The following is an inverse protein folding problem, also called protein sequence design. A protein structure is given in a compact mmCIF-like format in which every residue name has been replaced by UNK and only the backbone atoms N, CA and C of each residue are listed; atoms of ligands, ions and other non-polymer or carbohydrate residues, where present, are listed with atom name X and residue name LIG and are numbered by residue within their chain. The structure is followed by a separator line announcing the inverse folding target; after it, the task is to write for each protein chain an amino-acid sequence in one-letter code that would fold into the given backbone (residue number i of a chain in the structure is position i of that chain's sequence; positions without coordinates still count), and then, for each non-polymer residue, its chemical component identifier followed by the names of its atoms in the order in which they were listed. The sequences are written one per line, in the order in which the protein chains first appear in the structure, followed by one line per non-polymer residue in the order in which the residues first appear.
data_IF_525198413365
#
_entry.id   IF_525198413365
#
_cell.length_a   1.000
_cell.length_b   1.000
_cell.length_c   1.000
_cell.angle_alpha   90.00
_cell.angle_beta   90.00
_cell.angle_gamma   90.00
#
_symmetry.space_group_name_H-M   'P 1'
#
loop_
_entity.id
_entity.type
_entity.pdbx_description
1 polymer ?
#
# COMPACT_ATOMS: atom_id res chain seq x y z
N UNK A 1 -7.30 -17.18 -62.66
CA UNK A 1 -8.07 -18.32 -61.84
C UNK A 1 -6.64 -18.52 -60.45
N UNK A 2 -5.58 -18.62 -60.87
CA UNK A 2 -4.35 -18.31 -60.01
C UNK A 2 -4.26 -17.76 -59.20
N UNK A 3 -4.29 -16.02 -59.67
CA UNK A 3 -4.25 -14.74 -59.39
C UNK A 3 -5.14 -14.44 -58.15
N UNK A 4 -6.16 -14.84 -58.41
CA UNK A 4 -7.76 -14.24 -57.53
C UNK A 4 -7.62 -15.16 -56.18
N UNK A 5 -7.42 -16.45 -56.22
CA UNK A 5 -7.04 -17.09 -55.27
C UNK A 5 -5.56 -16.62 -53.87
N UNK A 6 -4.59 -16.52 -54.65
CA UNK A 6 -3.33 -15.84 -53.55
C UNK A 6 -3.62 -14.15 -53.46
N UNK A 7 -4.73 -13.40 -53.87
CA UNK A 7 -5.14 -11.98 -53.40
C UNK A 7 -6.21 -12.32 -51.72
N UNK A 8 -6.95 -13.56 -52.24
CA UNK A 8 -7.88 -13.56 -51.04
C UNK A 8 -7.18 -14.17 -50.03
N UNK A 9 -6.22 -15.27 -50.27
CA UNK A 9 -5.48 -15.72 -49.17
C UNK A 9 -4.49 -14.98 -48.05
N UNK A 10 -3.72 -14.21 -49.17
CA UNK A 10 -3.23 -12.70 -48.24
C UNK A 10 -3.73 -11.40 -47.34
N UNK A 11 -5.51 -11.88 -47.60
CA UNK A 11 -6.23 -10.80 -46.91
C UNK A 11 -6.46 -11.32 -46.00
N UNK A 12 -6.87 -13.16 -46.02
CA UNK A 12 -6.83 -13.36 -44.40
C UNK A 12 -6.25 -14.11 -43.64
N UNK A 13 -4.90 -14.20 -44.13
CA UNK A 13 -3.88 -14.34 -42.85
C UNK A 13 -3.16 -12.40 -42.14
N UNK A 14 -3.65 -11.68 -42.52
CA UNK A 14 -3.14 -10.22 -42.06
C UNK A 14 -4.70 -10.06 -40.88
N UNK A 15 -5.69 -10.66 -40.83
CA UNK A 15 -6.82 -10.26 -39.72
C UNK A 15 -6.28 -11.29 -38.00
N UNK A 16 -5.30 -12.86 -38.20
CA UNK A 16 -4.84 -13.11 -37.32
C UNK A 16 -3.84 -12.85 -35.89
N UNK A 17 -2.91 -11.86 -36.52
CA UNK A 17 -1.85 -11.04 -35.87
C UNK A 17 -2.05 -9.50 -35.32
N UNK A 18 -3.47 -9.39 -35.38
CA UNK A 18 -3.79 -8.34 -34.37
C UNK A 18 -3.98 -8.58 -32.51
N UNK A 19 -3.81 -9.44 -32.21
CA UNK A 19 -4.14 -10.05 -31.16
C UNK A 19 -2.90 -10.20 -29.58
N UNK A 20 -1.83 -9.67 -30.69
CA UNK A 20 -0.88 -9.82 -29.41
C UNK A 20 -0.92 -8.47 -28.59
N UNK A 21 -2.12 -8.34 -27.59
CA UNK A 21 -2.52 -7.71 -26.40
C UNK A 21 -0.97 -7.72 -25.44
N UNK A 22 0.04 -6.88 -26.13
CA UNK A 22 0.80 -6.46 -24.96
C UNK A 22 0.60 -6.59 -23.47
N UNK A 23 0.37 -7.42 -22.64
CA UNK A 23 0.54 -7.35 -21.26
C UNK A 23 1.53 -6.80 -21.10
N UNK A 24 1.38 -5.17 -20.70
CA UNK A 24 2.58 -4.59 -19.79
C UNK A 24 2.45 -4.91 -18.54
N UNK A 25 3.57 -5.80 -18.26
CA UNK A 25 3.89 -6.17 -16.90
C UNK A 25 4.04 -4.89 -16.27
N UNK A 26 2.73 -3.99 -15.84
CA UNK A 26 3.36 -3.28 -14.77
C UNK A 26 4.73 -3.67 -13.76
N UNK A 27 5.71 -3.22 -13.70
CA UNK A 27 6.67 -3.01 -12.74
C UNK A 27 5.97 -2.59 -11.75
N UNK A 28 5.94 -3.57 -10.83
CA UNK A 28 5.22 -3.33 -9.58
C UNK A 28 6.31 -2.77 -8.88
N UNK A 29 6.54 -2.02 -8.46
CA UNK A 29 7.70 -0.95 -7.71
C UNK A 29 7.46 -2.14 -6.32
N UNK A 30 8.86 -2.76 -5.97
CA UNK A 30 8.54 -3.24 -4.51
C UNK A 30 7.80 -2.16 -3.42
N UNK A 31 7.10 -2.95 -3.16
CA UNK A 31 6.08 -2.06 -1.91
C UNK A 31 6.72 -1.86 -0.86
N UNK A 32 7.34 -1.04 -0.16
CA UNK A 32 8.56 -1.27 0.92
C UNK A 32 7.01 -2.15 1.82
N UNK A 33 7.69 -3.23 2.30
CA UNK A 33 6.79 -3.78 3.50
C UNK A 33 6.68 -2.65 5.10
N UNK A 34 5.55 -3.19 4.99
CA UNK A 34 5.18 -2.34 6.01
C UNK A 34 5.74 -2.21 7.23
N UNK A 35 6.55 -3.16 7.58
CA UNK A 35 7.58 -3.27 9.18
C UNK A 35 8.89 -2.59 8.37
N UNK A 36 9.19 -2.17 7.30
CA UNK A 36 10.50 -1.44 7.16
C UNK A 36 10.19 0.37 6.76
N UNK A 37 8.71 0.71 6.35
CA UNK A 37 8.22 2.07 6.58
C UNK A 37 8.31 2.13 7.95
N UNK A 38 7.84 1.19 8.92
CA UNK A 38 7.73 1.20 9.97
C UNK A 38 8.62 1.63 11.02
N UNK A 39 9.83 0.58 10.55
CA UNK A 39 11.04 1.24 11.12
C UNK A 39 12.02 2.55 10.87
N UNK A 40 11.65 3.17 9.41
CA UNK A 40 12.40 4.30 9.07
C UNK A 40 11.27 5.37 9.36
N UNK A 41 9.70 5.44 9.43
CA UNK A 41 9.41 6.24 9.56
C UNK A 41 8.68 6.44 10.95
N UNK A 42 8.38 5.64 11.62
CA UNK A 42 7.48 5.77 12.86
C UNK A 42 7.95 5.16 14.14
N UNK A 43 8.95 4.09 14.22
CA UNK A 43 9.63 3.40 15.22
C UNK A 43 10.14 4.55 15.99
N UNK A 44 10.81 5.59 15.75
CA UNK A 44 11.50 6.89 16.36
C UNK A 44 10.57 7.66 17.60
N UNK A 45 9.48 7.38 17.07
CA UNK A 45 7.99 7.54 18.20
C UNK A 45 7.40 6.71 18.99
N UNK A 46 7.64 5.49 18.07
CA UNK A 46 6.18 4.26 18.19
C UNK A 46 6.54 3.13 18.84
N UNK A 47 8.02 3.16 19.01
CA UNK A 47 9.09 1.41 19.18
C UNK A 47 7.79 0.81 20.09
N UNK A 48 7.87 -0.57 20.02
CA UNK A 48 7.18 -1.96 20.79
C UNK A 48 6.01 -1.15 21.11
N UNK A 49 5.16 -0.26 19.62
CA UNK A 49 3.88 0.43 19.77
C UNK A 49 3.47 1.05 20.97
N UNK A 50 4.66 1.73 21.41
CA UNK A 50 4.65 2.76 22.56
C UNK A 50 4.21 4.04 21.91
N UNK A 51 4.97 4.82 22.69
CA UNK A 51 4.35 7.03 22.11
C UNK A 51 5.02 8.08 23.22
N UNK A 52 6.56 7.66 22.59
CA UNK A 52 7.32 8.68 23.93
C UNK A 52 6.98 10.00 23.89
N UNK A 53 6.27 10.73 22.62
CA UNK A 53 5.39 12.20 23.07
C UNK A 53 4.20 11.82 24.03
N UNK A 54 3.00 11.17 23.64
CA UNK A 54 1.91 11.19 24.36
C UNK A 54 1.97 9.52 25.19
N UNK A 55 2.61 9.48 26.24
CA UNK A 55 2.35 7.99 27.23
C UNK A 55 0.98 7.78 26.74
N UNK A 56 0.06 8.55 26.58
CA UNK A 56 -1.72 7.17 26.83
C UNK A 56 -1.85 7.19 25.33
N UNK A 57 -1.34 7.17 24.46
CA UNK A 57 -1.24 7.51 22.93
C UNK A 57 -0.53 6.55 22.22
N UNK A 58 -0.50 5.10 22.43
CA UNK A 58 0.35 4.52 22.22
C UNK A 58 -0.42 3.39 20.90
N UNK A 59 0.22 2.64 20.40
CA UNK A 59 -0.20 1.62 19.04
C UNK A 59 -0.71 0.63 20.11
N UNK A 60 -1.28 0.55 21.14
CA UNK A 60 -1.74 -0.81 21.65
C UNK A 60 -3.18 -0.60 21.54
N UNK A 61 -3.41 -1.99 21.00
CA UNK A 61 -4.89 -2.72 20.56
C UNK A 61 -5.92 -1.48 21.90
N UNK A 62 -5.60 -1.62 22.95
CA UNK A 62 -6.48 -0.78 24.24
C UNK A 62 -6.39 0.71 24.33
N UNK A 63 -5.36 1.22 23.86
CA UNK A 63 -5.12 2.71 23.95
C UNK A 63 -5.94 2.86 22.52
N UNK A 64 -5.88 1.72 21.11
CA UNK A 64 -6.12 2.14 19.74
C UNK A 64 -7.84 2.51 19.78
N UNK A 65 -8.39 1.78 20.51
CA UNK A 65 -9.95 1.05 20.89
C UNK A 65 -10.51 3.00 21.50
N UNK A 66 -9.61 2.62 22.33
CA UNK A 66 -10.16 4.06 23.27
C UNK A 66 -10.48 5.22 22.99
N UNK A 67 -9.41 4.97 21.82
CA UNK A 67 -9.32 7.01 21.03
C UNK A 67 -9.85 6.54 20.03
N UNK A 68 -10.56 6.18 19.52
CA UNK A 68 -11.65 5.22 18.15
C UNK A 68 -10.75 5.23 17.00
N UNK A 69 -10.17 4.29 17.36
CA UNK A 69 -9.66 4.03 16.41
C UNK A 69 -9.17 1.89 16.03
N UNK A 70 -10.38 1.72 15.62
CA UNK A 70 -10.87 0.24 15.52
C UNK A 70 -10.57 -0.45 14.05
N UNK A 71 -9.69 -0.14 13.02
CA UNK A 71 -9.13 0.07 12.17
C UNK A 71 -8.11 -0.08 11.07
N UNK A 72 -7.69 -0.55 10.34
CA UNK A 72 -6.34 0.03 9.76
C UNK A 72 -6.88 0.93 9.05
N UNK A 73 -7.44 1.09 8.20
CA UNK A 73 -8.11 2.83 7.51
C UNK A 73 -8.18 3.93 8.44
N UNK A 74 -8.67 3.58 9.64
CA UNK A 74 -8.54 4.77 10.42
C UNK A 74 -7.01 5.21 10.63
N UNK A 75 -6.20 4.30 11.01
CA UNK A 75 -4.65 4.41 11.01
C UNK A 75 -4.31 4.94 9.90
N UNK A 76 -5.02 5.05 8.62
CA UNK A 76 -4.07 5.22 7.42
C UNK A 76 -4.54 6.68 7.15
N UNK A 77 -5.75 6.59 7.50
CA UNK A 77 -6.41 8.32 7.46
C UNK A 77 -5.31 9.21 8.82
N UNK A 78 -4.94 8.77 10.00
CA UNK A 78 -4.30 9.31 10.51
C UNK A 78 -2.80 9.49 10.20
N UNK A 79 -2.63 8.67 9.55
CA UNK A 79 -0.80 8.82 8.86
C UNK A 79 -0.66 9.38 7.98
N UNK A 80 -1.93 9.35 6.97
CA UNK A 80 -1.84 10.71 5.52
C UNK A 80 -2.31 11.84 6.27
N UNK A 81 -3.05 12.09 7.93
CA UNK A 81 -3.28 13.59 7.61
C UNK A 81 -3.03 14.38 8.65
N UNK A 82 -2.17 13.52 9.31
CA UNK A 82 -1.29 13.94 10.68
C UNK A 82 -2.24 13.90 11.94
N UNK A 83 -1.81 14.35 13.34
CA UNK A 83 -2.63 14.59 14.48
C UNK A 83 -2.08 15.39 15.03
N UNK A 84 -1.94 16.31 15.60
CA UNK A 84 -1.49 17.22 16.93
C UNK A 84 0.20 17.40 16.43
N UNK A 85 0.61 16.35 17.69
CA UNK A 85 2.43 16.70 17.45
C UNK A 85 2.69 15.49 16.41
N UNK A 86 1.93 14.70 15.82
CA UNK A 86 2.12 13.64 14.71
C UNK A 86 2.01 14.02 13.49
N UNK A 87 2.87 14.49 12.63
CA UNK A 87 3.07 14.86 11.43
C UNK A 87 2.01 14.12 10.36
N UNK A 88 1.71 15.14 9.17
CA UNK A 88 0.98 14.17 7.96
C UNK A 88 2.33 13.57 7.38
N UNK A 89 1.76 12.38 6.55
CA UNK A 89 2.48 11.54 5.71
C UNK A 89 2.47 11.74 4.33
N UNK A 90 1.49 12.38 4.01
CA UNK A 90 0.79 12.43 2.45
C UNK A 90 1.97 13.00 1.53
N UNK A 91 2.36 13.49 1.85
CA UNK A 91 3.89 14.65 1.43
C UNK A 91 5.07 13.18 1.62
N UNK A 92 4.84 12.37 1.97
CA UNK A 92 6.25 11.59 2.15
C UNK A 92 6.10 10.15 1.96
N UNK A 93 4.68 9.78 1.78
CA UNK A 93 4.49 8.16 1.44
C UNK A 93 3.40 8.24 0.82
N UNK A 94 3.56 7.00 -0.54
CA UNK A 94 2.67 6.81 -1.12
C UNK A 94 1.18 5.97 -0.74
N UNK A 95 -0.01 6.28 -1.12
CA UNK A 95 -1.42 5.94 -0.57
C UNK A 95 -0.86 4.21 -0.26
N UNK A 96 -0.15 3.55 -1.27
CA UNK A 96 -0.01 1.92 -0.96
C UNK A 96 0.71 2.37 0.16
N UNK A 97 2.02 2.91 0.54
CA UNK A 97 2.81 2.63 1.79
C UNK A 97 2.29 2.47 2.90
N UNK A 98 1.38 4.02 2.69
CA UNK A 98 0.75 4.25 4.18
C UNK A 98 -0.59 2.92 4.38
N UNK A 99 -1.22 2.52 3.90
CA UNK A 99 -2.00 1.26 3.56
C UNK A 99 -0.99 -0.10 4.16
N UNK A 100 0.02 -0.13 3.91
CA UNK A 100 1.01 -0.84 4.32
C UNK A 100 1.58 -0.67 5.28
N UNK A 101 1.41 0.13 6.33
CA UNK A 101 2.55 0.64 7.47
C UNK A 101 1.06 0.37 8.33
N UNK A 102 0.02 0.99 8.06
CA UNK A 102 -1.27 1.03 8.99
C UNK A 102 -1.62 -0.10 8.86
N UNK A 103 -2.06 -1.56 7.78
CA UNK A 103 -1.42 -2.74 8.24
C UNK A 103 -0.95 -3.30 8.96
N UNK A 104 0.13 -3.37 8.89
CA UNK A 104 1.46 -3.13 9.64
C UNK A 104 0.96 -3.13 11.38
N UNK A 105 0.82 -1.82 11.38
CA UNK A 105 0.39 -1.39 12.65
C UNK A 105 -0.60 -1.58 13.25
N UNK A 106 -1.44 -2.21 12.62
CA UNK A 106 -3.00 -2.75 12.97
C UNK A 106 -2.47 -4.39 13.73
N UNK A 107 -1.88 -5.24 12.66
CA UNK A 107 -1.80 -6.46 13.31
C UNK A 107 -0.94 -6.49 13.85
N UNK A 108 0.20 -6.03 14.32
CA UNK A 108 1.13 -5.42 15.18
C UNK A 108 0.35 -5.67 16.86
N UNK A 109 -1.04 -4.37 17.03
CA UNK A 109 -1.66 -4.63 17.99
C UNK A 109 -2.47 -4.85 18.22
N UNK A 110 -3.24 -5.96 17.18
CA UNK A 110 -3.88 -7.16 17.36
C UNK A 110 -2.63 -8.25 18.17
N UNK A 111 -1.67 -8.83 17.84
CA UNK A 111 -0.90 -9.36 18.63
C UNK A 111 -0.15 -9.38 19.87
N UNK A 112 -0.54 -7.84 20.62
CA UNK A 112 -0.23 -6.81 21.62
C UNK A 112 1.44 -6.71 21.70
N UNK A 113 1.86 -6.38 20.43
CA UNK A 113 3.32 -6.39 20.01
C UNK A 113 4.50 -7.09 20.10
N UNK A 114 4.73 -8.35 20.06
CA UNK A 114 5.35 -9.51 20.63
C UNK A 114 5.80 -10.15 19.30
#
# INVERSE_FOLDING_TARGET
MVRIVVTCAIALFAFIFSGFSHSQSAWATPVDSGVQIFQVQCAGCHAHGGNIIRRRRTLKKKALHRNGIDSPEEIALLVTNGKNNMSAFEDRLSPEEIEAVSAYVWEQAELGWR
#
